data_IF_981916348122
#
_entry.id   IF_981916348122
#
_cell.length_a   1.000
_cell.length_b   1.000
_cell.length_c   1.000
_cell.angle_alpha   90.00
_cell.angle_beta   90.00
_cell.angle_gamma   90.00
#
_symmetry.space_group_name_H-M   'P 1'
#
loop_
_entity.id
_entity.type
_entity.pdbx_description
1 polymer ?
#
# COMPACT_ATOMS: atom_id res chain seq x y z
N UNK A 1 -3.51 -6.07 15.11
CA UNK A 1 -4.73 -6.21 14.19
C UNK A 1 -5.78 -7.43 15.30
N UNK A 2 -7.17 -6.67 15.13
CA UNK A 2 -8.32 -7.95 15.32
C UNK A 2 -8.52 -9.54 13.96
N UNK A 3 -8.08 -9.05 12.59
CA UNK A 3 -7.69 -10.08 12.26
C UNK A 3 -6.89 -9.50 10.94
N UNK A 4 -5.95 -10.41 9.95
CA UNK A 4 -5.26 -9.99 9.36
C UNK A 4 -5.24 -9.78 8.03
N UNK A 5 -6.87 -8.73 7.59
CA UNK A 5 -7.07 -8.53 6.23
C UNK A 5 -7.18 -7.01 6.72
N UNK A 6 -6.35 -5.89 5.96
CA UNK A 6 -6.15 -4.95 5.74
C UNK A 6 -6.61 -3.97 4.30
N UNK A 7 -7.24 -2.96 4.77
CA UNK A 7 -7.55 -2.18 3.28
C UNK A 7 -6.61 -1.66 2.55
N UNK A 8 -6.49 -1.57 1.16
CA UNK A 8 -5.08 -1.30 1.01
C UNK A 8 -5.15 0.21 0.65
N UNK A 9 -4.00 1.19 0.32
CA UNK A 9 -4.00 2.58 0.07
C UNK A 9 -4.15 2.67 -1.34
N UNK A 10 -4.70 3.56 -1.39
CA UNK A 10 -5.13 3.66 -3.08
C UNK A 10 -6.51 3.45 -3.63
N UNK A 11 -6.64 2.09 -3.41
CA UNK A 11 -7.80 1.89 -3.23
C UNK A 11 -9.70 1.89 -2.62
N UNK A 12 -9.05 2.76 -1.48
CA UNK A 12 -10.23 2.69 -0.18
C UNK A 12 -10.49 3.79 -0.07
N UNK A 13 -10.51 5.10 -0.64
CA UNK A 13 -10.42 6.12 -0.63
C UNK A 13 -9.25 6.78 0.94
N UNK A 14 -9.91 7.58 1.69
CA UNK A 14 -9.91 7.82 2.68
C UNK A 14 -10.79 6.52 4.09
N UNK A 15 -11.65 5.91 4.18
CA UNK A 15 -12.02 4.78 4.49
C UNK A 15 -13.39 5.67 4.54
N UNK A 16 -13.89 6.65 4.91
CA UNK A 16 -15.16 7.09 5.11
C UNK A 16 -16.25 7.15 3.99
N UNK A 17 -15.69 7.12 2.67
CA UNK A 17 -16.44 6.42 1.74
C UNK A 17 -16.67 5.45 1.40
N UNK A 18 -16.50 4.22 2.10
CA UNK A 18 -16.70 2.84 2.70
C UNK A 18 -17.71 2.67 3.62
N UNK A 19 -17.94 3.53 4.76
CA UNK A 19 -18.88 3.69 5.81
C UNK A 19 -19.99 3.57 5.20
N UNK A 20 -20.74 4.29 4.23
CA UNK A 20 -21.79 3.59 3.69
C UNK A 20 -22.26 2.34 3.39
N UNK A 21 -21.55 1.56 3.12
CA UNK A 21 -21.49 0.05 2.45
C UNK A 21 -21.38 -1.20 3.72
N UNK A 22 -20.71 -1.00 4.35
CA UNK A 22 -20.59 -1.84 5.83
C UNK A 22 -19.60 -1.01 7.03
N UNK A 23 -19.76 -1.97 8.33
CA UNK A 23 -19.02 -1.65 9.44
C UNK A 23 -17.77 -1.33 9.14
N UNK A 24 -16.67 -0.44 8.92
CA UNK A 24 -15.76 -1.03 8.59
C UNK A 24 -14.82 -1.28 9.49
N UNK A 25 -15.18 -0.74 10.97
CA UNK A 25 -14.82 -2.13 12.36
C UNK A 25 -14.43 -3.49 11.82
N UNK A 26 -15.00 -4.07 11.30
CA UNK A 26 -14.63 -5.53 10.92
C UNK A 26 -13.70 -5.52 10.20
N UNK A 27 -12.81 -4.31 9.97
CA UNK A 27 -11.24 -4.11 9.27
C UNK A 27 -10.38 -4.88 10.58
N UNK A 28 -9.41 -5.85 10.08
CA UNK A 28 -8.46 -5.53 10.99
C UNK A 28 -7.24 -4.36 10.89
N UNK A 29 -7.43 -3.43 9.72
CA UNK A 29 -6.83 -2.46 9.40
C UNK A 29 -7.24 -1.29 8.26
N UNK A 30 -7.28 -0.39 8.15
CA UNK A 30 -7.14 0.50 6.85
C UNK A 30 -6.30 1.16 6.67
N UNK A 31 -5.53 1.25 5.33
CA UNK A 31 -4.27 1.91 5.02
C UNK A 31 -4.87 3.34 3.94
N UNK A 32 -4.66 4.23 4.72
CA UNK A 32 -5.31 5.89 4.06
C UNK A 32 -4.87 6.06 2.76
N UNK A 33 -4.95 6.32 1.70
CA UNK A 33 -4.58 7.01 0.74
C UNK A 33 -3.38 7.91 0.94
N UNK A 34 -2.49 7.85 -0.14
CA UNK A 34 -0.67 8.42 0.37
C UNK A 34 -0.99 9.91 0.65
N UNK A 35 -0.43 10.30 1.55
CA UNK A 35 -0.42 11.78 1.94
C UNK A 35 0.97 12.47 1.69
N UNK A 36 0.94 13.41 0.99
CA UNK A 36 1.79 14.46 0.84
C UNK A 36 1.60 15.87 2.23
N UNK A 37 2.70 16.36 2.01
CA UNK A 37 2.92 17.34 2.46
C UNK A 37 1.78 18.88 2.26
N UNK A 38 1.78 18.97 1.04
CA UNK A 38 0.73 19.72 0.56
C UNK A 38 -0.14 19.02 -0.40
N UNK A 39 -1.65 19.31 -0.55
CA UNK A 39 -2.35 18.77 -2.01
C UNK A 39 -1.80 18.68 -2.95
N UNK A 40 -2.47 18.08 -3.50
CA UNK A 40 -1.72 17.28 -5.21
C UNK A 40 -3.30 17.18 -5.83
N UNK A 41 -3.09 17.51 -7.32
CA UNK A 41 -4.07 17.40 -8.61
C UNK A 41 -4.13 16.18 -8.79
N UNK A 42 -2.60 15.38 -8.89
CA UNK A 42 -2.55 14.18 -9.48
C UNK A 42 -1.88 14.34 -11.30
N UNK A 43 -1.89 13.33 -11.81
CA UNK A 43 -1.59 13.06 -13.26
C UNK A 43 -2.78 13.64 -14.18
N UNK A 44 -3.00 14.14 -15.19
CA UNK A 44 -4.07 14.56 -15.99
C UNK A 44 -4.77 13.06 -16.89
N UNK A 45 -6.29 13.33 -16.86
CA UNK A 45 -6.56 11.70 -17.30
C UNK A 45 -6.22 11.58 -18.79
N UNK A 46 -6.53 10.69 -19.06
CA UNK A 46 -6.98 8.98 -18.62
C UNK A 46 -6.11 8.91 -17.34
N UNK A 47 -6.41 8.33 -16.12
CA UNK A 47 -5.25 7.64 -15.54
C UNK A 47 -6.10 6.20 -15.16
N UNK A 48 -7.04 5.97 -15.80
CA UNK A 48 -7.23 4.31 -15.48
C UNK A 48 -6.95 3.26 -16.75
N UNK A 49 -6.48 2.31 -17.16
CA UNK A 49 -7.04 1.79 -18.27
C UNK A 49 -7.31 0.51 -17.61
N UNK A 50 -8.21 -0.61 -18.29
CA UNK A 50 -8.40 -1.98 -17.77
C UNK A 50 -7.71 -2.87 -18.54
N UNK A 51 -7.53 -3.80 -18.18
CA UNK A 51 -7.44 -5.15 -18.88
C UNK A 51 -7.63 -6.31 -18.36
N UNK A 52 -7.48 -7.47 -19.69
CA UNK A 52 -8.19 -8.63 -18.95
C UNK A 52 -7.69 -9.25 -17.59
N UNK A 53 -7.43 -8.77 -16.99
CA UNK A 53 -6.68 -9.80 -15.80
C UNK A 53 -6.58 -8.95 -14.46
N UNK A 54 -6.63 -7.25 -15.13
CA UNK A 54 -6.52 -6.49 -13.83
C UNK A 54 -6.75 -5.28 -14.42
N UNK A 55 -5.92 -4.09 -13.73
CA UNK A 55 -5.97 -2.46 -14.41
C UNK A 55 -4.64 -2.12 -14.13
N UNK A 56 -4.58 -0.88 -15.08
CA UNK A 56 -3.28 -0.33 -15.32
C UNK A 56 -3.72 1.30 -14.43
N UNK A 57 -3.02 1.88 -13.48
CA UNK A 57 -3.50 3.04 -13.02
C UNK A 57 -1.87 4.25 -13.20
N UNK A 58 -2.52 5.37 -13.51
CA UNK A 58 -1.26 6.19 -13.09
C UNK A 58 -2.06 7.79 -12.40
N UNK A 59 -2.37 7.47 -11.15
CA UNK A 59 -3.17 8.69 -10.87
C UNK A 59 -2.62 10.15 -10.43
N UNK A 60 -1.73 9.14 -10.24
CA UNK A 60 -0.32 10.53 -9.23
C UNK A 60 -0.10 11.02 -8.32
N UNK A 61 -0.90 10.34 -7.47
CA UNK A 61 -0.91 10.27 -5.82
C UNK A 61 -1.85 11.92 -5.78
N UNK A 62 -3.05 11.83 -6.10
CA UNK A 62 -3.61 13.37 -5.95
C UNK A 62 -4.92 12.99 -4.83
N UNK A 63 -4.16 13.91 -3.62
CA UNK A 63 -4.65 13.59 -2.57
C UNK A 63 -4.80 15.23 -1.46
N UNK A 64 -5.76 15.33 -0.68
CA UNK A 64 -5.84 16.66 0.24
C UNK A 64 -4.90 17.16 1.09
N UNK A 65 -3.38 16.69 1.34
CA UNK A 65 -2.38 16.91 1.94
C UNK A 65 -2.80 16.39 3.26
N UNK A 66 -1.75 16.57 4.05
CA UNK A 66 -1.51 15.99 5.55
C UNK A 66 -2.25 16.55 6.56
N UNK A 67 -2.30 18.07 6.65
CA UNK A 67 -3.21 19.26 7.19
C UNK A 67 -4.60 18.82 7.14
N UNK A 68 -5.14 18.60 5.99
CA UNK A 68 -6.36 18.73 5.73
C UNK A 68 -6.73 17.14 6.21
N UNK A 69 -6.24 16.18 5.97
CA UNK A 69 -6.28 14.90 6.33
C UNK A 69 -6.50 15.29 7.96
N UNK A 70 -5.43 15.33 8.67
CA UNK A 70 -5.54 15.73 10.17
C UNK A 70 -6.78 16.26 10.74
N UNK A 71 -7.04 17.10 9.88
CA UNK A 71 -7.97 17.91 10.55
C UNK A 71 -9.60 17.54 9.98
N UNK A 72 -9.93 17.06 8.85
CA UNK A 72 -11.05 16.66 8.47
C UNK A 72 -11.56 15.07 8.29
N UNK A 73 -10.31 14.79 8.23
CA UNK A 73 -10.78 13.20 7.91
C UNK A 73 -10.47 12.27 8.95
N UNK A 74 -9.19 12.37 9.74
CA UNK A 74 -8.61 11.29 11.28
C UNK A 74 -9.21 11.10 12.08
N UNK A 75 -9.93 12.47 12.29
CA UNK A 75 -10.88 13.05 13.75
C UNK A 75 -12.09 11.60 13.59
N UNK A 76 -12.60 11.33 12.77
CA UNK A 76 -13.54 10.92 11.86
C UNK A 76 -13.38 9.19 12.40
N UNK A 77 -12.26 9.08 11.55
CA UNK A 77 -11.65 7.80 11.39
C UNK A 77 -11.00 7.54 12.72
N UNK A 78 -10.60 8.12 13.52
CA UNK A 78 -9.96 7.72 14.73
C UNK A 78 -11.39 6.68 15.93
N UNK A 79 -12.39 7.38 15.31
CA UNK A 79 -13.62 6.55 16.14
C UNK A 79 -14.03 5.43 15.63
N UNK A 80 -13.57 5.05 14.91
CA UNK A 80 -13.52 3.28 14.43
C UNK A 80 -12.65 2.35 15.26
N UNK A 81 -13.10 1.13 15.52
CA UNK A 81 -12.41 0.01 16.31
C UNK A 81 -11.75 -1.02 15.28
N UNK A 82 -10.78 0.11 14.23
CA UNK A 82 -10.18 -0.34 13.36
C UNK A 82 -8.67 0.17 13.75
N UNK A 83 -7.31 -0.55 12.97
CA UNK A 83 -5.83 -0.02 12.53
C UNK A 83 -6.07 1.26 11.22
N UNK A 84 -5.81 2.23 12.24
CA UNK A 84 -6.06 3.30 10.57
C UNK A 84 -4.35 3.41 11.12
N UNK A 85 -4.02 3.56 9.26
CA UNK A 85 -2.53 3.66 8.99
C UNK A 85 -2.55 4.50 7.87
N UNK A 86 -1.82 5.41 8.21
CA UNK A 86 -1.32 6.38 7.50
C UNK A 86 0.27 5.99 6.03
N UNK A 87 -0.51 6.30 4.73
CA UNK A 87 0.16 6.08 3.46
C UNK A 87 0.83 7.31 3.64
N UNK A 88 2.47 7.56 3.61
CA UNK A 88 3.42 8.51 3.94
C UNK A 88 4.12 8.72 2.79
N UNK A 89 4.02 9.87 1.58
CA UNK A 89 4.59 10.15 0.42
C UNK A 89 5.51 10.99 0.26
N UNK A 90 6.61 10.92 0.16
CA UNK A 90 7.53 12.10 -0.26
C UNK A 90 8.70 11.68 -1.60
N UNK A 91 9.09 13.12 -2.19
CA UNK A 91 10.13 13.01 -3.25
C UNK A 91 11.64 12.79 -3.15
N UNK A 92 11.52 13.31 -1.66
CA UNK A 92 12.79 13.66 -0.86
C UNK A 92 12.93 13.05 0.36
N UNK A 93 14.23 12.43 1.01
CA UNK A 93 13.84 12.20 2.75
C UNK A 93 13.38 12.92 3.78
N UNK A 94 13.47 14.57 3.74
CA UNK A 94 13.03 15.37 4.43
C UNK A 94 11.95 15.29 4.15
N UNK A 95 11.20 15.39 3.03
CA UNK A 95 9.20 15.44 2.85
C UNK A 95 9.00 14.38 3.63
N UNK A 96 9.43 12.79 3.10
CA UNK A 96 8.89 11.96 4.23
C UNK A 96 8.86 12.31 5.51
N UNK A 97 9.73 12.61 6.03
CA UNK A 97 9.79 12.75 7.65
C UNK A 97 8.91 13.86 7.97
N UNK A 98 9.44 14.95 7.26
CA UNK A 98 8.08 15.93 7.59
C UNK A 98 6.93 15.55 7.51
N UNK A 99 6.32 14.88 6.70
CA UNK A 99 5.15 14.13 6.79
C UNK A 99 4.92 13.19 8.19
N UNK A 100 5.84 12.40 8.29
CA UNK A 100 5.40 11.55 9.12
C UNK A 100 5.70 12.39 11.04
N UNK A 101 6.21 13.50 11.04
CA UNK A 101 6.79 14.38 12.17
C UNK A 101 5.28 14.87 12.45
N UNK A 102 4.52 15.69 11.49
CA UNK A 102 3.50 16.20 11.38
C UNK A 102 1.93 15.32 11.51
N UNK A 103 2.30 14.01 11.61
CA UNK A 103 1.58 13.11 11.31
C UNK A 103 1.74 12.74 13.08
N UNK A 104 2.89 12.20 13.33
CA UNK A 104 3.14 11.48 15.14
C UNK A 104 2.56 12.77 15.93
N UNK A 105 2.05 14.07 15.63
CA UNK A 105 1.66 14.97 16.62
C UNK A 105 0.25 14.73 16.77
N UNK A 106 -1.19 13.94 16.30
CA UNK A 106 -2.30 13.60 16.07
C UNK A 106 -2.39 12.17 17.06
N UNK A 107 -3.27 12.37 17.50
CA UNK A 107 -3.65 10.40 18.06
C UNK A 107 -4.54 9.99 17.05
N UNK A 108 -4.73 8.73 16.76
CA UNK A 108 -5.50 7.87 16.39
C UNK A 108 -5.05 6.67 14.65
N UNK A 109 -3.91 7.34 14.86
CA UNK A 109 -3.12 6.48 14.13
C UNK A 109 -2.40 5.26 14.86
N UNK A 110 -2.73 3.95 14.32
CA UNK A 110 -1.83 2.56 14.08
C UNK A 110 -0.26 2.60 14.03
N UNK A 111 -0.47 2.89 12.54
CA UNK A 111 1.36 2.94 12.17
C UNK A 111 1.29 4.30 10.85
N UNK A 112 2.15 4.23 10.69
CA UNK A 112 2.73 4.71 9.24
C UNK A 112 3.42 3.80 8.19
N UNK A 113 2.40 4.36 6.92
CA UNK A 113 2.93 3.10 5.58
C UNK A 113 4.26 3.89 5.14
N UNK A 114 5.11 3.54 4.96
CA UNK A 114 6.09 4.81 4.33
C UNK A 114 6.15 3.98 2.77
N UNK A 115 5.54 4.74 1.69
CA UNK A 115 5.35 4.68 0.44
C UNK A 115 6.57 4.97 -0.24
N UNK A 116 7.47 4.38 -0.29
CA UNK A 116 9.02 4.77 -0.86
C UNK A 116 9.26 4.33 -2.57
N UNK A 117 7.70 4.20 -2.93
CA UNK A 117 7.57 3.55 -4.46
C UNK A 117 7.43 5.01 -5.61
N UNK A 118 7.37 5.95 -5.03
CA UNK A 118 7.32 7.16 -5.50
C UNK A 118 7.91 7.14 -6.89
N UNK A 119 7.06 6.97 -8.57
CA UNK A 119 8.40 7.04 -9.58
C UNK A 119 8.52 8.61 -9.70
N UNK A 120 8.45 9.64 -9.37
CA UNK A 120 8.43 10.89 -9.87
C UNK A 120 9.89 11.70 -8.57
N UNK A 121 10.93 10.69 -9.11
CA UNK A 121 12.00 11.45 -8.99
C UNK A 121 12.50 12.43 -10.07
N UNK A 122 12.67 13.26 -9.72
CA UNK A 122 13.28 14.44 -10.52
C UNK A 122 14.48 14.14 -11.87
N UNK A 123 14.03 14.10 -12.80
CA UNK A 123 15.38 13.28 -13.72
C UNK A 123 16.47 13.36 -13.53
N UNK A 124 16.88 11.72 -13.36
CA UNK A 124 18.41 11.90 -13.36
C UNK A 124 18.09 11.00 -11.65
N UNK A 125 17.25 11.00 -11.13
CA UNK A 125 17.27 10.39 -9.47
C UNK A 125 16.90 9.05 -9.59
N UNK A 126 17.14 7.63 -8.67
CA UNK A 126 16.18 6.25 -8.50
C UNK A 126 14.89 6.95 -7.63
N UNK A 127 14.35 5.69 -7.83
CA UNK A 127 13.28 5.86 -6.38
C UNK A 127 13.84 5.00 -5.29
N UNK A 128 13.54 5.51 -4.14
CA UNK A 128 14.21 5.01 -2.80
C UNK A 128 13.68 3.57 -3.15
N UNK A 129 12.82 3.22 -3.26
CA UNK A 129 12.39 1.45 -3.64
C UNK A 129 13.18 0.81 -4.48
N UNK A 130 13.91 1.39 -5.17
CA UNK A 130 15.00 0.52 -6.19
C UNK A 130 16.19 0.49 -5.78
N UNK A 131 16.81 1.18 -4.39
CA UNK A 131 18.16 0.98 -4.04
C UNK A 131 17.65 1.07 -2.60
N UNK A 132 18.92 -0.08 -2.26
CA UNK A 132 19.09 -0.31 -0.74
C UNK A 132 19.45 0.67 0.11
N UNK A 133 20.14 1.39 -0.24
CA UNK A 133 21.16 2.49 0.02
C UNK A 133 19.92 3.71 0.61
N UNK A 134 19.42 3.87 -0.46
CA UNK A 134 17.99 5.17 -0.46
C UNK A 134 17.29 4.45 0.92
N UNK A 135 16.73 3.36 0.52
CA UNK A 135 15.71 2.63 1.09
C UNK A 135 16.26 3.03 3.09
N UNK A 136 17.60 2.43 3.15
CA UNK A 136 17.80 2.51 4.37
C UNK A 136 17.85 4.46 5.00
N UNK A 137 18.68 4.87 4.41
CA UNK A 137 18.45 6.54 4.77
C UNK A 137 17.29 7.19 4.81
N UNK A 138 16.11 7.01 3.77
CA UNK A 138 14.88 7.09 4.14
C UNK A 138 13.85 6.92 5.32
N UNK A 139 14.05 5.23 5.66
CA UNK A 139 13.43 4.52 6.80
C UNK A 139 14.10 4.90 8.06
N UNK A 140 15.05 5.73 7.94
CA UNK A 140 16.07 5.91 9.01
C UNK A 140 15.95 7.14 9.82
N UNK A 141 15.99 8.02 8.52
CA UNK A 141 15.37 9.55 8.43
C UNK A 141 14.32 9.41 9.25
N UNK A 142 12.72 8.78 8.88
CA UNK A 142 11.44 9.04 9.22
C UNK A 142 11.32 8.40 10.53
N UNK A 143 12.35 7.23 11.22
CA UNK A 143 11.86 7.04 12.28
C UNK A 143 12.98 7.73 13.42
N UNK A 144 13.75 8.68 12.64
CA UNK A 144 14.54 9.79 13.99
C UNK A 144 13.11 11.03 14.11
N UNK A 145 11.94 11.06 13.58
CA UNK A 145 11.20 11.91 13.76
C UNK A 145 9.87 11.34 14.21
N UNK A 146 9.62 10.26 14.23
CA UNK A 146 8.39 9.49 14.42
C UNK A 146 8.39 8.36 15.22
N UNK A 147 7.62 8.25 16.96
CA UNK A 147 7.79 7.38 17.58
C UNK A 147 6.45 6.10 17.11
N UNK A 148 5.53 6.53 16.11
CA UNK A 148 4.77 5.52 15.46
C UNK A 148 5.31 4.34 14.69
N UNK A 149 4.93 3.38 15.02
CA UNK A 149 5.41 1.84 14.02
C UNK A 149 5.41 2.01 12.74
N UNK A 150 6.59 1.77 11.96
CA UNK A 150 6.77 1.76 10.19
C UNK A 150 6.96 1.05 9.62
N UNK A 151 5.58 1.24 8.47
CA UNK A 151 5.68 -0.20 7.42
C UNK A 151 6.15 0.38 6.50
N UNK A 152 7.26 -0.15 5.53
CA UNK A 152 7.82 0.06 4.25
C UNK A 152 7.26 -0.61 3.32
N UNK A 153 6.78 0.09 2.59
CA UNK A 153 6.28 -0.73 1.43
C UNK A 153 7.12 -0.05 0.24
N UNK A 154 7.62 -1.95 -0.25
CA UNK A 154 8.51 -1.83 -1.42
C UNK A 154 7.96 -2.62 -2.83
N UNK A 155 8.51 -1.70 -3.52
CA UNK A 155 8.33 -1.73 -4.94
C UNK A 155 8.90 -3.29 -5.53
N UNK A 156 7.98 -3.83 -6.73
CA UNK A 156 8.19 -5.12 -7.56
C UNK A 156 9.05 -4.88 -8.70
N UNK A 157 9.55 -3.48 -8.82
CA UNK A 157 10.03 -2.99 -10.11
C UNK A 157 11.89 -2.62 -9.33
N UNK A 158 12.21 -3.96 -8.93
CA UNK A 158 13.49 -4.11 -9.17
C UNK A 158 14.16 -5.53 -9.18
N UNK A 159 15.73 -5.45 -8.92
CA UNK A 159 16.37 -6.75 -9.22
C UNK A 159 16.30 -7.96 -8.00
N UNK A 160 16.08 -7.11 -7.25
CA UNK A 160 16.66 -8.05 -5.76
C UNK A 160 15.36 -7.10 -5.02
N UNK A 161 14.06 -8.03 -4.43
CA UNK A 161 13.66 -7.31 -3.46
C UNK A 161 14.08 -7.44 -1.53
N UNK A 162 14.79 -8.46 -1.70
CA UNK A 162 15.13 -8.86 -0.53
C UNK A 162 15.94 -8.04 -0.48
N UNK A 163 16.99 -7.15 -0.80
CA UNK A 163 17.92 -6.68 -0.27
C UNK A 163 16.79 -5.17 -0.20
N UNK A 164 16.21 -4.75 -0.62
CA UNK A 164 14.98 -3.84 -0.17
C UNK A 164 14.80 -3.95 0.91
N UNK A 165 13.91 -5.13 1.90
CA UNK A 165 13.46 -5.64 2.35
C UNK A 165 14.55 -5.54 3.65
N UNK A 166 15.48 -6.04 3.57
CA UNK A 166 16.64 -6.09 4.77
C UNK A 166 17.04 -4.60 4.49
N UNK A 167 17.44 -3.76 4.19
CA UNK A 167 17.85 -2.80 4.30
C UNK A 167 16.75 -1.91 4.92
N UNK A 168 15.47 -2.02 4.96
CA UNK A 168 14.27 -1.59 5.27
C UNK A 168 14.22 -1.89 6.96
N UNK A 169 14.28 -3.31 7.16
CA UNK A 169 14.69 -3.63 8.37
C UNK A 169 16.15 -3.14 9.30
N UNK A 170 16.79 -2.77 8.75
CA UNK A 170 18.27 -2.55 9.24
C UNK A 170 17.88 -1.02 9.88
N UNK A 171 17.23 -0.23 8.77
CA UNK A 171 16.72 1.24 9.38
C UNK A 171 15.70 1.65 10.19
N UNK A 172 15.22 0.35 10.80
CA UNK A 172 14.51 0.17 11.75
C UNK A 172 12.83 0.23 11.33
N UNK A 173 12.56 -0.23 10.49
CA UNK A 173 10.71 -0.86 9.88
C UNK A 173 10.47 -1.76 10.94
N UNK A 174 9.28 -1.42 10.97
CA UNK A 174 8.52 -2.41 12.30
C UNK A 174 7.92 -3.71 11.45
N UNK A 175 7.72 -3.38 10.21
CA UNK A 175 7.26 -4.06 9.08
C UNK A 175 7.78 -3.49 7.76
N UNK A 176 7.42 -4.63 6.86
CA UNK A 176 7.98 -4.43 5.31
C UNK A 176 6.18 -5.13 4.51
N UNK A 177 5.41 -4.04 3.47
CA UNK A 177 4.31 -4.31 3.18
C UNK A 177 5.00 -4.50 1.53
N UNK A 178 4.81 -5.73 0.58
CA UNK A 178 5.09 -6.27 -0.43
C UNK A 178 3.74 -6.70 -1.41
N UNK A 179 3.69 -6.44 -2.59
CA UNK A 179 4.09 -5.25 -3.15
C UNK A 179 3.11 -4.09 -3.60
N UNK A 180 4.04 -2.68 -4.18
CA UNK A 180 2.94 -1.69 -4.83
C UNK A 180 2.90 -2.28 -6.18
N UNK A 181 2.81 -1.80 -7.30
CA UNK A 181 2.22 -2.12 -8.46
C UNK A 181 2.94 -2.31 -9.40
N UNK A 182 2.74 -3.18 -10.62
CA UNK A 182 4.33 -3.66 -11.32
C UNK A 182 4.45 -2.68 -12.42
N UNK A 183 5.33 -1.89 -13.36
CA UNK A 183 5.05 -0.71 -14.14
C UNK A 183 4.81 -1.46 -15.65
N UNK A 184 3.53 -0.50 -16.15
CA UNK A 184 3.34 -1.19 -17.76
C UNK A 184 2.50 -0.52 -18.26
N UNK A 185 2.43 -0.80 -19.45
CA UNK A 185 1.72 0.14 -20.78
C UNK A 185 0.41 -0.40 -21.35
N UNK A 186 -0.75 0.57 -21.90
CA UNK A 186 -1.75 -0.08 -22.55
C UNK A 186 -1.62 1.01 -23.55
N UNK A 187 -1.75 0.15 -25.00
CA UNK A 187 -1.75 1.16 -26.41
C UNK A 187 -2.93 1.05 -26.85
N UNK A 188 -3.79 2.18 -27.54
CA UNK A 188 -4.96 2.45 -27.95
C UNK A 188 -4.60 2.35 -29.39
N UNK A 189 -4.87 1.05 -30.18
CA UNK A 189 -4.91 0.70 -31.00
C UNK A 189 -5.31 1.42 -32.28
N UNK A 190 -6.29 2.08 -32.17
CA UNK A 190 -7.13 3.24 -33.16
C UNK A 190 -6.47 4.75 -33.34
N UNK A 191 -6.13 5.22 -32.24
CA UNK A 191 -5.46 6.17 -31.56
C UNK A 191 -3.78 6.27 -31.88
N UNK A 192 -3.44 4.77 -31.87
CA UNK A 192 -2.09 4.57 -31.79
C UNK A 192 -0.88 5.14 -30.47
N UNK A 193 -1.74 5.77 -29.77
CA UNK A 193 -1.82 5.84 -28.60
C UNK A 193 -1.39 5.65 -27.24
N UNK A 194 -0.59 5.81 -25.99
CA UNK A 194 -0.96 5.06 -24.91
C UNK A 194 -2.34 5.70 -24.54
N UNK A 195 -3.13 4.42 -23.93
CA UNK A 195 -4.48 4.91 -22.86
C UNK A 195 -4.39 5.76 -21.86
N UNK A 196 -3.50 5.65 -20.95
CA UNK A 196 -2.66 6.79 -20.02
C UNK A 196 -2.41 8.01 -21.15
N UNK A 197 -2.83 9.24 -19.97
CA UNK A 197 -2.49 10.49 -20.10
C UNK A 197 -1.18 10.61 -19.48
N UNK A 198 0.15 9.66 -18.63
CA UNK A 198 1.20 9.67 -18.16
C UNK A 198 1.55 8.43 -19.01
N UNK A 199 1.03 8.49 -20.04
CA UNK A 199 2.05 7.05 -20.80
C UNK A 199 2.08 5.67 -20.36
N UNK A 200 2.89 5.59 -19.00
CA UNK A 200 3.02 4.58 -18.24
C UNK A 200 2.09 4.72 -16.93
N UNK A 201 1.46 3.40 -16.56
CA UNK A 201 1.43 3.21 -15.53
C UNK A 201 1.31 1.91 -14.53
N UNK A 202 0.80 1.87 -12.83
CA UNK A 202 1.28 0.73 -12.60
C UNK A 202 -0.25 -0.54 -12.53
N UNK A 203 0.22 -1.82 -12.83
CA UNK A 203 -0.44 -2.62 -13.23
C UNK A 203 -0.98 -3.29 -11.57
N UNK A 204 -1.86 -3.80 -11.78
CA UNK A 204 -2.31 -4.17 -10.25
C UNK A 204 -3.75 -5.04 -11.09
N UNK A 205 -4.14 -6.46 -9.75
CA UNK A 205 -5.55 -7.24 -10.41
C UNK A 205 -4.88 -8.76 -9.74
N UNK A 206 -5.74 -9.50 -10.38
CA UNK A 206 -5.54 -11.02 -10.44
C UNK A 206 -3.95 -11.44 -11.08
N UNK A 207 -3.59 -10.57 -12.37
CA UNK A 207 -2.21 -11.00 -13.00
C UNK A 207 -1.29 -10.84 -12.57
N UNK A 208 -1.06 -10.28 -11.04
CA UNK A 208 0.26 -10.12 -10.61
C UNK A 208 0.18 -10.72 -9.55
N UNK A 209 -0.59 -11.50 -9.28
CA UNK A 209 -1.02 -12.39 -7.82
C UNK A 209 0.61 -13.53 -7.72
N UNK A 210 0.80 -13.97 -8.58
CA UNK A 210 1.63 -14.87 -8.63
C UNK A 210 3.18 -14.72 -8.41
N UNK A 211 3.35 -13.29 -9.11
CA UNK A 211 4.64 -12.31 -9.04
C UNK A 211 5.16 -12.02 -7.23
N UNK A 212 3.48 -11.07 -6.77
CA UNK A 212 3.74 -10.67 -5.40
C UNK A 212 3.62 -12.11 -4.82
N UNK A 213 3.38 -12.66 -5.07
CA UNK A 213 3.24 -14.12 -3.65
C UNK A 213 4.55 -14.63 -3.80
N UNK A 214 5.02 -14.79 -5.01
CA UNK A 214 6.84 -15.42 -5.46
C UNK A 214 7.80 -14.21 -4.01
N UNK A 215 7.36 -12.80 -4.06
CA UNK A 215 8.22 -11.90 -3.91
C UNK A 215 7.76 -11.65 -2.16
N UNK A 216 7.02 -12.57 -1.91
CA UNK A 216 6.45 -12.54 -0.33
C UNK A 216 7.30 -13.70 0.13
N UNK A 217 6.90 -15.05 -0.21
CA UNK A 217 7.94 -15.91 0.03
C UNK A 217 9.15 -15.99 0.42
N UNK A 218 10.28 -15.03 -0.67
CA UNK A 218 11.54 -14.56 -0.88
C UNK A 218 11.52 -13.79 0.49
N UNK A 219 10.79 -13.19 0.41
CA UNK A 219 11.50 -11.62 1.71
C UNK A 219 10.72 -11.98 2.95
N UNK A 220 9.80 -13.14 3.03
CA UNK A 220 9.27 -13.09 4.60
C UNK A 220 10.49 -14.72 4.91
N UNK A 221 10.95 -15.22 4.13
CA UNK A 221 12.80 -16.19 4.65
C UNK A 221 13.41 -15.47 4.89
N UNK A 222 13.79 -14.32 4.58
CA UNK A 222 15.17 -13.38 5.14
C UNK A 222 15.03 -12.46 6.45
N UNK A 223 14.12 -11.49 6.25
CA UNK A 223 13.51 -10.82 7.55
C UNK A 223 12.89 -11.46 8.59
N UNK A 224 13.32 -10.58 9.84
CA UNK A 224 13.12 -11.41 10.96
C UNK A 224 11.62 -10.24 11.44
N UNK A 225 11.06 -8.95 10.92
CA UNK A 225 10.27 -8.22 10.90
C UNK A 225 9.01 -8.99 10.09
N UNK A 226 7.67 -8.94 10.66
CA UNK A 226 6.79 -9.21 9.72
C UNK A 226 6.17 -8.43 8.33
N UNK A 227 5.64 -9.41 7.68
CA UNK A 227 5.71 -9.27 6.26
C UNK A 227 4.38 -9.16 5.74
N UNK A 228 3.66 -8.10 5.08
CA UNK A 228 2.34 -7.46 5.10
C UNK A 228 2.41 -8.06 3.58
N UNK A 229 1.42 -8.90 2.73
CA UNK A 229 1.24 -9.62 1.58
C UNK A 229 0.38 -8.72 0.81
N UNK A 230 0.33 -8.11 -0.25
CA UNK A 230 -0.32 -7.55 -1.06
C UNK A 230 -0.17 -7.53 -2.43
N UNK A 231 -1.14 -8.03 -3.37
CA UNK A 231 -0.73 -7.76 -5.06
C UNK A 231 -2.38 -8.75 -5.41
N UNK A 232 -3.19 -8.94 -6.07
CA UNK A 232 -3.30 -9.62 -6.31
C UNK A 232 -5.10 -10.62 -5.76
N UNK A 233 -5.16 -9.95 -4.87
CA UNK A 233 -5.90 -10.85 -3.60
C UNK A 233 -7.04 -10.08 -4.01
N UNK A 234 -8.28 -11.46 -4.42
CA UNK A 234 -9.44 -11.50 -4.69
C UNK A 234 -10.31 -12.14 -4.06
N UNK A 235 -10.13 -13.02 -3.28
CA UNK A 235 -10.50 -14.20 -2.59
C UNK A 235 -9.84 -14.56 -1.21
N UNK A 236 -10.91 -15.08 -0.41
CA UNK A 236 -9.92 -16.14 0.77
C UNK A 236 -9.02 -16.50 0.48
N UNK A 237 -8.76 -17.53 -0.26
CA UNK A 237 -8.01 -18.14 -0.62
C UNK A 237 -6.69 -17.51 -1.05
N UNK A 238 -7.04 -16.47 -1.92
CA UNK A 238 -5.49 -15.99 -2.17
C UNK A 238 -5.25 -15.40 -1.25
N UNK A 239 -5.68 -14.73 0.24
CA UNK A 239 -4.85 -14.57 1.46
C UNK A 239 -4.34 -15.26 1.93
N UNK A 240 -5.13 -16.35 2.06
CA UNK A 240 -4.33 -17.89 2.90
C UNK A 240 -3.05 -17.95 2.43
N UNK A 241 -2.96 -18.04 0.82
CA UNK A 241 -2.08 -18.42 -0.08
C UNK A 241 -0.68 -17.64 0.53
N UNK A 242 -1.33 -16.31 0.68
CA UNK A 242 0.18 -15.46 0.80
C UNK A 242 0.25 -15.75 2.45
N UNK A 243 -0.69 -16.28 3.21
CA UNK A 243 -0.43 -16.42 4.89
C UNK A 243 0.44 -17.44 4.78
N UNK A 244 0.18 -18.77 3.84
CA UNK A 244 1.04 -19.81 4.07
C UNK A 244 2.30 -19.66 3.53
N UNK A 245 2.77 -18.37 2.38
CA UNK A 245 3.97 -18.05 1.81
C UNK A 245 4.49 -17.07 2.84
N UNK A 246 3.83 -16.75 3.79
CA UNK A 246 5.06 -16.55 5.27
C UNK A 246 4.50 -14.86 5.31
N UNK A 247 3.51 -14.59 5.02
CA UNK A 247 3.00 -12.81 5.23
C UNK A 247 1.66 -12.98 6.75
N UNK A 248 2.04 -12.33 7.95
CA UNK A 248 1.45 -12.06 8.81
C UNK A 248 0.14 -11.19 8.96
N UNK A 249 -0.27 -10.85 7.55
CA UNK A 249 -1.24 -9.83 6.95
C UNK A 249 -1.39 -9.95 5.68
N UNK A 250 -2.14 -9.29 4.87
CA UNK A 250 -2.66 -9.33 3.69
C UNK A 250 -3.11 -7.74 3.32
N UNK A 251 -3.03 -7.32 2.65
CA UNK A 251 -3.54 -5.87 2.07
C UNK A 251 -4.42 -6.34 0.83
N UNK A 252 -5.84 -5.38 0.83
CA UNK A 252 -6.68 -5.75 0.21
C UNK A 252 -6.81 -4.81 -0.98
N UNK A 253 -6.63 -4.53 -2.39
CA UNK A 253 -6.40 -3.72 -3.12
C UNK A 253 -7.56 -3.30 -4.04
N UNK A 254 -7.19 -3.98 -5.19
CA UNK A 254 -7.49 -3.75 -6.83
C UNK A 254 -9.43 -4.35 -6.53
N UNK A 255 -9.41 -5.40 -6.05
CA UNK A 255 -10.77 -6.08 -5.33
C UNK A 255 -12.33 -5.42 -4.89
N UNK A 256 -11.63 -3.91 -4.23
CA UNK A 256 -12.17 -3.13 -3.75
C UNK A 256 -13.03 -2.43 -4.87
N UNK A 257 -12.68 -2.27 -6.15
CA UNK A 257 -12.92 -1.50 -6.87
C UNK A 257 -13.60 -2.45 -8.15
N UNK A 258 -13.68 -4.25 -7.83
CA UNK A 258 -14.62 -4.59 -8.42
C UNK A 258 -15.75 -5.67 -7.55
N UNK A 259 -15.98 -5.51 -6.19
CA UNK A 259 -16.79 -6.10 -5.44
C UNK A 259 -16.11 -4.74 -4.24
N UNK A 260 -16.88 -3.58 -3.64
CA UNK A 260 -16.95 -3.21 -2.30
C UNK A 260 -16.74 -3.93 -1.10
N UNK A 261 -17.72 -5.09 -0.88
CA UNK A 261 -17.78 -5.64 0.07
C UNK A 261 -16.61 -7.16 -0.24
N UNK A 262 -15.15 -7.46 -0.90
CA UNK A 262 -14.38 -7.93 -0.76
C UNK A 262 -13.68 -8.34 1.08
N UNK A 263 -13.21 -7.42 1.04
CA UNK A 263 -12.82 -6.93 2.43
C UNK A 263 -13.86 -7.80 3.48
N UNK A 264 -14.53 -7.57 3.65
CA UNK A 264 -15.09 -8.84 4.82
C UNK A 264 -15.68 -10.02 4.09
N UNK A 265 -15.95 -10.37 2.96
CA UNK A 265 -15.94 -11.36 2.40
C UNK A 265 -15.06 -12.13 2.99
N UNK A 266 -13.92 -11.85 2.59
CA UNK A 266 -12.18 -12.51 2.80
C UNK A 266 -12.57 -12.78 4.34
N UNK A 267 -12.17 -12.01 4.80
CA UNK A 267 -12.13 -11.76 6.27
C UNK A 267 -12.99 -13.17 6.77
N UNK A 268 -14.91 -13.30 6.42
CA UNK A 268 -15.33 -14.15 6.55
C UNK A 268 -14.93 -16.13 6.21
N UNK A 269 -14.43 -15.55 4.88
CA UNK A 269 -14.07 -16.90 4.41
C UNK A 269 -12.85 -17.46 4.99
N UNK A 270 -11.70 -16.54 5.35
CA UNK A 270 -11.03 -16.93 6.51
C UNK A 270 -11.38 -17.46 7.57
N UNK A 271 -12.32 -16.83 8.53
CA UNK A 271 -12.86 -17.73 9.66
C UNK A 271 -13.24 -18.77 9.39
N UNK A 272 -14.44 -19.26 8.38
CA UNK A 272 -15.16 -20.33 7.91
C UNK A 272 -14.17 -21.44 7.59
N UNK A 273 -13.16 -20.78 6.87
CA UNK A 273 -11.70 -21.68 6.45
C UNK A 273 -11.04 -22.28 7.62
N UNK A 274 -10.56 -21.16 8.61
CA UNK A 274 -10.01 -21.65 10.07
C UNK A 274 -11.03 -22.60 10.53
N UNK A 275 -12.08 -22.05 11.26
CA UNK A 275 -13.15 -22.94 11.62
C UNK A 275 -13.32 -24.30 11.60
N UNK A 276 -13.46 -24.95 10.04
CA UNK A 276 -13.47 -26.12 9.38
C UNK A 276 -12.51 -27.32 9.69
N UNK A 277 -11.01 -26.50 9.98
CA UNK A 277 -9.68 -26.95 9.81
C UNK A 277 -9.21 -27.26 11.84
N UNK A 278 -9.81 -26.65 12.21
CA UNK A 278 -10.25 -26.72 13.56
C UNK A 278 -8.52 -25.75 14.36
N UNK A 279 -8.65 -24.62 13.43
CA UNK A 279 -7.49 -23.64 13.78
C UNK A 279 -8.30 -22.29 14.58
#
# INVERSE_FOLDING_TARGET
>A
LKNPVIAASGTFGYGLEFQPLYDLSQLGGLVVKGLYFKPREGNPPPRLAETPCGLINSIGLQGIGVEAFCQEVLPKLALLETAIIANVCGEEEEEYARVAEYLSRHQGLAALELNISCPNVRAGGKCPAQDPEATYRTVKRVKQVSPLPLITKLSPNVTDITAVALAAEEAGSEAVSLVNTFLALAIDLESRKPKLGNVLGGLSGPAIKPLALRMVFEVARQVKIPVIGLGGIFSYQDALEFMVAGASAVEVGTANFVNPLACPEIIKGMEDWAESHGL
#
